data_IF_297301386972
#
_entry.id   IF_297301386972
#
_cell.length_a   1.000
_cell.length_b   1.000
_cell.length_c   1.000
_cell.angle_alpha   90.00
_cell.angle_beta   90.00
_cell.angle_gamma   90.00
#
_symmetry.space_group_name_H-M   'P 1'
#
loop_
_entity.id
_entity.type
_entity.pdbx_description
1 polymer ?
#
# COMPACT_ATOMS: atom_id res chain seq x y z
N UNK A 1 2.68 -13.01 -10.71
CA UNK A 1 3.79 -12.59 -10.22
C UNK A 1 3.89 -11.75 -9.32
N UNK A 2 4.59 -11.17 -8.05
CA UNK A 2 4.74 -10.27 -6.83
C UNK A 2 5.07 -8.66 -7.39
N UNK A 3 4.41 -8.00 -8.58
CA UNK A 3 4.44 -6.56 -8.97
C UNK A 3 5.02 -6.01 -7.46
N UNK A 4 6.12 -5.45 -7.37
CA UNK A 4 6.73 -4.83 -6.25
C UNK A 4 5.99 -3.60 -6.49
N UNK A 5 5.67 -3.01 -5.12
CA UNK A 5 4.86 -1.67 -5.43
C UNK A 5 5.80 -0.33 -6.25
N UNK A 6 5.59 -0.72 -7.49
CA UNK A 6 6.25 0.85 -8.13
C UNK A 6 5.57 2.54 -7.48
N UNK A 7 4.30 1.94 -7.20
CA UNK A 7 3.30 2.90 -6.53
C UNK A 7 4.18 3.38 -5.20
N UNK A 8 5.23 3.08 -4.68
CA UNK A 8 5.98 3.69 -3.46
C UNK A 8 6.77 4.78 -3.63
N UNK A 9 7.83 4.35 -4.90
CA UNK A 9 8.85 5.39 -5.44
C UNK A 9 8.12 6.36 -6.34
N UNK A 10 7.37 6.47 -7.01
CA UNK A 10 6.39 7.40 -7.41
C UNK A 10 5.32 8.02 -6.67
N UNK A 11 4.99 7.52 -5.37
CA UNK A 11 3.63 8.37 -4.40
C UNK A 11 4.87 9.53 -3.39
N UNK A 12 5.90 8.97 -3.10
CA UNK A 12 7.12 9.65 -2.61
C UNK A 12 7.88 10.85 -3.42
N UNK A 13 8.19 10.77 -4.99
CA UNK A 13 8.37 12.16 -6.00
C UNK A 13 7.58 12.82 -6.30
N UNK A 14 5.84 11.96 -6.06
CA UNK A 14 5.06 13.23 -6.36
C UNK A 14 4.89 14.27 -4.94
N UNK A 15 4.60 13.75 -4.08
CA UNK A 15 4.73 14.59 -2.52
C UNK A 15 5.85 15.68 -2.58
N UNK A 16 7.19 15.34 -3.23
CA UNK A 16 8.40 16.09 -2.68
C UNK A 16 7.89 17.43 -3.77
N UNK A 17 7.80 16.44 -5.20
CA UNK A 17 7.78 17.89 -6.15
C UNK A 17 5.59 18.43 -6.05
N UNK A 18 5.01 18.73 -5.29
CA UNK A 18 3.60 19.08 -5.18
C UNK A 18 4.07 19.79 -3.62
N UNK A 19 4.84 19.43 -2.34
CA UNK A 19 4.67 20.00 -1.42
C UNK A 19 4.47 21.84 -1.31
N UNK A 20 4.55 22.37 -2.69
CA UNK A 20 5.11 24.24 -2.34
C UNK A 20 3.83 24.60 -2.79
N UNK A 21 2.55 23.95 -3.13
CA UNK A 21 1.26 23.87 -3.39
C UNK A 21 0.44 23.35 -2.27
N UNK A 22 -0.09 24.63 -1.28
CA UNK A 22 -1.28 24.58 -0.57
C UNK A 22 -2.36 23.59 -0.73
N UNK A 23 -3.02 23.88 -2.11
CA UNK A 23 -4.16 23.31 -2.28
C UNK A 23 -4.23 21.49 -2.67
N UNK A 24 -2.74 20.93 -2.80
CA UNK A 24 -2.60 19.52 -3.20
C UNK A 24 -2.02 18.92 -2.28
N UNK A 25 -1.72 19.98 -1.07
CA UNK A 25 -1.19 19.07 0.01
C UNK A 25 -1.55 17.99 0.84
N UNK A 26 -2.53 18.12 1.19
CA UNK A 26 -3.75 17.71 2.09
C UNK A 26 -3.53 15.98 1.49
N UNK A 27 -3.86 16.02 0.11
CA UNK A 27 -4.10 15.01 -1.04
C UNK A 27 -2.96 13.99 -1.49
N UNK A 28 -1.44 14.82 -1.17
CA UNK A 28 -0.26 14.25 -1.83
C UNK A 28 0.17 13.29 -0.18
N UNK A 29 -0.25 14.17 1.07
CA UNK A 29 0.03 13.49 2.34
C UNK A 29 -0.75 11.75 2.14
N UNK A 30 -2.10 12.25 1.91
CA UNK A 30 -2.75 10.98 1.70
C UNK A 30 -2.35 9.63 0.72
N UNK A 31 -1.80 10.54 -0.04
CA UNK A 31 -0.97 9.23 -1.23
C UNK A 31 -0.07 8.69 -0.86
N UNK A 32 1.25 9.59 -0.23
CA UNK A 32 2.55 8.82 0.34
C UNK A 32 2.13 8.26 0.63
N UNK A 33 1.18 8.08 2.64
CA UNK A 33 1.45 7.33 3.61
C UNK A 33 0.24 6.26 3.41
N UNK A 34 -0.36 6.25 2.35
CA UNK A 34 -1.24 5.15 2.01
C UNK A 34 -0.18 3.91 1.16
N UNK A 35 0.40 4.48 0.37
CA UNK A 35 1.60 4.10 -0.55
C UNK A 35 2.81 3.70 0.92
N UNK A 36 3.28 3.91 1.52
CA UNK A 36 3.82 3.89 2.52
C UNK A 36 3.26 2.37 3.40
N UNK A 37 1.87 2.55 3.48
CA UNK A 37 0.98 1.63 4.54
C UNK A 37 1.38 0.13 3.78
N UNK A 38 1.11 0.47 2.31
CA UNK A 38 1.39 -0.76 1.36
C UNK A 38 2.11 -1.06 1.26
N UNK A 39 3.34 -0.26 1.13
CA UNK A 39 4.29 -1.20 1.17
C UNK A 39 4.93 -1.81 2.54
N UNK A 40 4.71 -1.34 3.41
CA UNK A 40 4.92 -1.89 5.07
C UNK A 40 4.08 -3.15 4.93
N UNK A 41 2.79 -3.10 4.60
CA UNK A 41 2.04 -4.23 4.66
C UNK A 41 2.46 -5.33 3.58
N UNK A 42 3.12 -5.03 2.46
CA UNK A 42 4.34 -6.17 1.88
C UNK A 42 5.12 -7.03 2.28
N UNK A 43 6.05 -5.74 3.03
CA UNK A 43 6.89 -6.20 3.62
C UNK A 43 6.89 -7.03 4.94
N UNK A 44 5.58 -6.77 5.61
CA UNK A 44 5.29 -7.87 6.54
C UNK A 44 4.76 -9.35 5.79
N UNK A 45 3.83 -9.43 4.65
CA UNK A 45 3.66 -10.38 4.50
C UNK A 45 5.28 -11.18 4.08
N UNK A 46 5.95 -10.52 3.35
CA UNK A 46 6.30 -11.04 2.63
C UNK A 46 7.86 -11.91 3.67
N UNK A 47 7.94 -10.93 4.69
CA UNK A 47 9.12 -11.33 5.73
C UNK A 47 8.93 -12.25 7.08
N UNK A 48 7.55 -12.26 7.26
CA UNK A 48 6.90 -12.70 8.49
C UNK A 48 5.51 -13.91 7.91
N UNK A 49 4.63 -13.25 6.80
CA UNK A 49 3.30 -14.25 6.76
C UNK A 49 3.80 -15.60 5.89
N UNK A 50 4.55 -15.04 4.64
CA UNK A 50 4.71 -16.04 3.49
C UNK A 50 5.49 -17.11 4.08
N UNK A 51 6.70 -16.96 4.90
CA UNK A 51 7.39 -17.96 5.38
C UNK A 51 6.88 -18.86 5.98
N UNK A 52 6.07 -18.77 6.93
CA UNK A 52 5.50 -19.35 8.18
C UNK A 52 3.89 -20.55 7.43
N UNK A 53 3.53 -19.52 6.37
CA UNK A 53 2.53 -20.03 5.62
C UNK A 53 2.87 -21.32 4.41
N UNK A 54 3.82 -20.87 4.18
CA UNK A 54 4.50 -21.71 2.84
C UNK A 54 5.31 -22.21 2.87
N UNK A 55 6.26 -21.56 3.60
CA UNK A 55 8.05 -22.21 3.98
C UNK A 55 8.47 -22.99 4.80
N UNK A 56 6.92 -23.08 6.10
CA UNK A 56 7.40 -24.30 6.83
C UNK A 56 7.83 -25.33 6.56
N UNK A 57 8.74 -25.60 7.24
CA UNK A 57 9.43 -27.40 7.45
C UNK A 57 8.85 -28.22 7.35
N UNK A 58 7.48 -28.18 8.10
CA UNK A 58 6.58 -29.26 8.63
C UNK A 58 5.43 -28.76 8.11
N UNK A 59 4.54 -29.75 7.57
CA UNK A 59 2.97 -29.14 7.08
C UNK A 59 2.32 -28.43 8.21
N UNK A 60 1.65 -27.37 8.47
CA UNK A 60 0.45 -26.73 9.14
C UNK A 60 -0.62 -27.42 9.46
N UNK A 61 -0.94 -27.52 10.82
CA UNK A 61 -2.11 -28.27 10.94
C UNK A 61 -3.43 -27.12 10.67
N UNK A 62 -4.81 -27.45 10.08
CA UNK A 62 -5.58 -27.04 9.87
C UNK A 62 -6.03 -25.81 10.68
N UNK A 63 -5.48 -25.59 11.71
CA UNK A 63 -6.10 -24.75 13.57
C UNK A 63 -5.02 -23.53 13.44
N UNK A 64 -3.78 -24.13 12.53
CA UNK A 64 -2.57 -23.66 12.54
C UNK A 64 -2.59 -22.40 11.47
N UNK A 65 -3.17 -23.16 10.15
CA UNK A 65 -3.09 -22.34 8.87
C UNK A 65 -4.22 -21.19 8.37
N UNK A 66 -5.51 -22.12 8.84
CA UNK A 66 -6.52 -20.89 9.14
C UNK A 66 -6.49 -19.53 9.61
N UNK A 67 -6.06 -19.18 10.62
CA UNK A 67 -5.71 -17.85 11.24
C UNK A 67 -4.67 -17.47 10.55
N UNK A 68 -3.53 -17.99 10.27
CA UNK A 68 -2.73 -17.43 9.51
C UNK A 68 -3.15 -16.64 7.40
N UNK A 69 -3.61 -17.15 7.04
CA UNK A 69 -4.72 -17.40 5.97
C UNK A 69 -5.28 -16.00 6.20
N UNK A 70 -6.18 -16.06 7.06
CA UNK A 70 -7.15 -15.02 7.44
C UNK A 70 -6.26 -13.49 7.55
N UNK A 71 -5.36 -13.85 8.43
CA UNK A 71 -4.49 -12.62 8.56
C UNK A 71 -4.11 -12.07 7.21
N UNK A 72 -3.44 -13.18 6.12
CA UNK A 72 -2.81 -13.26 4.72
C UNK A 72 -3.64 -12.60 4.44
N UNK A 73 -5.29 -12.76 3.53
CA UNK A 73 -5.86 -12.06 3.03
C UNK A 73 -6.64 -10.98 3.69
N UNK A 74 -6.88 -10.55 5.14
CA UNK A 74 -6.95 -9.63 5.44
C UNK A 74 -5.84 -8.43 5.16
N UNK A 75 -4.25 -9.21 5.23
CA UNK A 75 -3.60 -7.73 4.41
C UNK A 75 -3.28 -7.33 3.40
N UNK A 76 -4.27 -8.74 2.11
CA UNK A 76 -4.14 -8.46 0.97
C UNK A 76 -5.46 -7.16 0.51
N UNK A 77 -6.39 -7.37 1.42
CA UNK A 77 -7.53 -6.54 1.13
C UNK A 77 -6.83 -5.13 1.88
N UNK A 78 -6.31 -4.97 3.12
CA UNK A 78 -5.62 -3.71 3.33
C UNK A 78 -4.58 -3.05 2.13
N UNK A 79 -3.86 -3.69 1.16
CA UNK A 79 -2.76 -3.40 0.25
C UNK A 79 -3.67 -2.76 -1.15
N UNK A 80 -4.84 -3.80 -1.29
CA UNK A 80 -5.50 -3.45 -2.22
C UNK A 80 -6.49 -1.78 -2.02
N UNK A 81 -6.78 -1.54 -0.69
CA UNK A 81 -8.11 -0.30 -0.25
C UNK A 81 -6.51 0.73 0.11
N UNK A 82 -5.29 0.70 0.63
CA UNK A 82 -4.29 1.88 0.63
C UNK A 82 -4.07 1.39 -0.83
N UNK A 83 -4.02 1.38 -1.71
CA UNK A 83 -3.83 1.24 -3.43
C UNK A 83 -4.86 2.48 -4.08
N UNK A 84 -5.91 2.00 -3.57
CA UNK A 84 -7.20 2.64 -4.15
C UNK A 84 -6.95 4.24 -3.33
N UNK A 85 -7.32 4.22 -2.36
CA UNK A 85 -6.64 5.71 -1.69
C UNK A 85 -5.81 6.49 -2.61
N UNK A 86 -4.59 5.93 -2.19
CA UNK A 86 -3.32 6.21 -3.36
C UNK A 86 -3.81 7.08 -4.64
N UNK A 87 -4.24 6.51 -5.35
CA UNK A 87 -4.68 6.68 -6.47
C UNK A 87 -5.94 7.71 -6.69
N UNK A 88 -6.58 7.54 -5.53
CA UNK A 88 -7.43 8.51 -5.52
C UNK A 88 -7.80 9.71 -5.08
N UNK A 89 -6.42 9.94 -4.23
CA UNK A 89 -5.45 10.83 -3.55
C UNK A 89 -4.99 11.64 -4.82
N UNK A 90 -3.96 10.78 -5.55
CA UNK A 90 -3.11 11.57 -6.20
C UNK A 90 -3.94 12.21 -7.62
N UNK A 91 -5.37 11.33 -8.02
CA UNK A 91 -6.05 11.94 -9.01
C UNK A 91 -7.06 13.27 -8.36
N UNK A 92 -7.24 13.63 -7.12
CA UNK A 92 -7.86 14.41 -6.45
C UNK A 92 -6.72 15.72 -6.82
N UNK A 93 -5.25 15.42 -6.38
CA UNK A 93 -4.90 16.43 -6.46
C UNK A 93 -4.24 17.18 -7.38
N UNK A 94 -4.30 16.29 -8.73
CA UNK A 94 -4.10 16.61 -10.16
C UNK A 94 -5.85 17.41 -10.74
N UNK A 95 -7.16 16.86 -10.20
CA UNK A 95 -7.63 17.64 -10.78
C UNK A 95 -8.19 18.66 -9.76
N UNK A 96 -7.69 19.38 -8.97
CA UNK A 96 -7.66 20.89 -8.03
C UNK A 96 -6.47 21.72 -8.97
N UNK A 97 -5.03 20.95 -9.62
CA UNK A 97 -4.48 21.31 -10.10
C UNK A 97 -4.75 22.15 -11.52
N UNK A 98 -5.57 21.16 -12.24
CA UNK A 98 -6.17 21.82 -13.36
C UNK A 98 -6.79 22.74 -13.26
N UNK A 99 -7.95 23.15 -12.06
CA UNK A 99 -9.16 24.21 -11.89
C UNK A 99 -8.31 25.18 -11.68
N UNK A 100 -7.09 25.34 -10.88
CA UNK A 100 -6.21 26.30 -10.95
C UNK A 100 -5.37 26.84 -11.80
N UNK A 101 -5.14 26.52 -12.70
CA UNK A 101 -5.05 27.25 -13.73
C UNK A 101 -5.90 28.10 -14.91
#
# INVERSE_FOLDING_TARGET
MPLAPLNAPAAIGALITGWNRPATRASLIVAAASSAAGAAATAYVLRFLNPKLFFSPHPLSEDERRPLLTRWYRVHVFRLTASAVALTAIHHARTIRLRSR
#
